data_IF_007505430157
#
_entry.id   IF_007505430157
#
_cell.length_a   1.000
_cell.length_b   1.000
_cell.length_c   1.000
_cell.angle_alpha   90.00
_cell.angle_beta   90.00
_cell.angle_gamma   90.00
#
_symmetry.space_group_name_H-M   'P 1'
#
loop_
_entity.id
_entity.type
_entity.pdbx_description
1 polymer ?
#
# COMPACT_ATOMS: atom_id res chain seq x y z
N UNK A 1 -11.57 1.31 14.31
CA UNK A 1 -11.20 0.51 12.68
C UNK A 1 -11.19 -0.50 12.68
N UNK A 2 -11.84 -1.35 11.33
CA UNK A 2 -11.67 -3.64 11.49
C UNK A 2 -10.27 -3.39 11.23
N UNK A 3 -9.57 -4.00 12.15
CA UNK A 3 -8.12 -4.15 12.33
C UNK A 3 -7.46 -5.59 11.28
N UNK A 4 -8.56 -6.02 10.60
CA UNK A 4 -8.25 -6.72 9.77
C UNK A 4 -8.24 -6.33 8.43
N UNK A 5 -9.09 -5.10 8.01
CA UNK A 5 -8.80 -4.18 6.79
C UNK A 5 -7.57 -3.45 6.73
N UNK A 6 -7.13 -3.07 7.70
CA UNK A 6 -5.56 -2.45 8.05
C UNK A 6 -4.68 -3.98 7.76
N UNK A 7 -4.48 -4.72 8.50
CA UNK A 7 -3.76 -5.62 7.95
C UNK A 7 -3.66 -5.69 6.45
N UNK A 8 -5.18 -6.14 5.72
CA UNK A 8 -5.09 -6.33 4.23
C UNK A 8 -4.60 -4.98 3.54
N UNK A 9 -4.45 -3.90 3.92
CA UNK A 9 -4.00 -2.79 3.20
C UNK A 9 -2.63 -2.94 3.41
N UNK A 10 -1.91 -3.32 4.66
CA UNK A 10 -0.66 -3.43 4.81
C UNK A 10 -0.12 -4.51 3.91
N UNK A 11 -0.37 -5.76 3.90
CA UNK A 11 -0.14 -6.57 2.73
C UNK A 11 -0.07 -6.46 2.03
N UNK A 12 -1.17 -5.97 0.59
CA UNK A 12 -1.07 -4.94 -0.55
C UNK A 12 0.43 -3.92 -0.92
N UNK A 13 0.63 -3.23 0.32
CA UNK A 13 1.64 -2.49 0.18
C UNK A 13 3.22 -3.42 -0.30
N UNK A 14 3.42 -3.98 1.19
CA UNK A 14 4.25 -4.94 1.51
C UNK A 14 4.47 -5.57 -0.56
N UNK A 15 3.26 -6.51 -0.50
CA UNK A 15 3.09 -7.07 -1.94
C UNK A 15 3.81 -6.49 -3.38
N UNK A 16 2.93 -5.01 -3.84
CA UNK A 16 3.54 -3.83 -4.31
C UNK A 16 5.04 -3.67 -4.46
N UNK A 17 5.85 -3.51 -3.06
CA UNK A 17 7.54 -2.82 -3.07
C UNK A 17 7.72 -4.46 -3.25
N UNK A 18 7.24 -5.36 -3.32
CA UNK A 18 7.91 -6.73 -3.99
C UNK A 18 7.77 -6.89 -5.28
N UNK A 19 6.69 -6.45 -5.97
CA UNK A 19 6.55 -5.99 -7.63
C UNK A 19 8.35 -5.24 -7.64
N UNK A 20 7.67 -4.04 -7.13
CA UNK A 20 8.87 -2.79 -8.02
C UNK A 20 9.74 -3.74 -7.99
N UNK A 21 10.33 -4.20 -6.69
CA UNK A 21 11.84 -4.63 -6.68
C UNK A 21 12.56 -6.04 -8.13
N UNK A 22 11.04 -6.86 -7.56
CA UNK A 22 11.74 -8.00 -8.75
C UNK A 22 11.18 -7.88 -10.38
N UNK A 23 10.55 -6.60 -10.62
CA UNK A 23 9.97 -6.32 -11.82
C UNK A 23 11.29 -4.89 -12.12
N UNK A 24 12.44 -5.04 -12.09
CA UNK A 24 13.59 -3.88 -11.78
C UNK A 24 13.36 -3.62 -13.55
N UNK A 25 13.06 -5.02 -14.85
CA UNK A 25 13.66 -4.96 -15.94
C UNK A 25 12.31 -5.20 -16.60
N UNK A 26 11.32 -5.15 -16.05
CA UNK A 26 9.85 -4.43 -16.60
C UNK A 26 8.98 -3.33 -16.36
N UNK A 27 9.53 -2.70 -17.00
CA UNK A 27 8.76 -1.07 -16.77
C UNK A 27 7.12 -1.25 -16.88
N UNK A 28 6.18 -1.84 -17.21
CA UNK A 28 5.10 -2.20 -17.43
C UNK A 28 4.61 -2.62 -16.00
N UNK A 29 5.53 -3.49 -15.26
CA UNK A 29 4.71 -4.21 -13.96
C UNK A 29 5.26 -2.88 -13.13
N UNK A 30 6.54 -2.33 -13.30
CA UNK A 30 6.28 -1.17 -12.40
C UNK A 30 5.73 -0.40 -11.75
N UNK A 31 5.05 0.25 -13.28
CA UNK A 31 4.32 1.34 -13.19
C UNK A 31 2.79 0.89 -12.39
N UNK A 32 2.18 -0.27 -12.67
CA UNK A 32 1.76 -0.75 -12.36
C UNK A 32 1.69 -1.29 -10.54
N UNK A 33 2.70 -1.56 -10.53
CA UNK A 33 3.39 -1.51 -8.74
C UNK A 33 3.29 0.04 -8.09
N UNK A 34 3.50 0.68 -8.62
CA UNK A 34 3.62 2.40 -8.96
C UNK A 34 1.46 2.80 -8.20
N UNK A 35 0.81 2.64 -8.99
CA UNK A 35 -0.40 2.44 -8.81
C UNK A 35 -0.84 1.97 -7.85
N UNK A 36 -0.49 0.94 -7.24
CA UNK A 36 -1.02 -0.10 -6.30
C UNK A 36 -0.55 0.82 -5.32
N UNK A 37 0.45 1.22 -5.65
CA UNK A 37 1.06 1.96 -3.91
C UNK A 37 0.35 3.48 -3.42
N UNK A 38 -0.26 4.23 -5.18
CA UNK A 38 -0.63 5.17 -4.76
C UNK A 38 -2.22 4.89 -4.08
N UNK A 39 -2.86 3.24 -4.68
CA UNK A 39 -4.23 2.93 -4.23
C UNK A 39 -4.22 3.05 -2.71
N UNK A 40 -3.32 2.47 -2.19
CA UNK A 40 -2.59 1.87 -0.92
C UNK A 40 -2.57 2.95 0.06
N UNK A 41 -1.90 4.07 -0.65
CA UNK A 41 -2.04 5.19 0.18
C UNK A 41 -2.92 6.00 0.62
N UNK A 42 -4.03 6.40 -0.46
CA UNK A 42 -5.45 6.69 -0.50
C UNK A 42 -6.10 5.59 1.23
N UNK A 43 -6.06 4.41 0.64
CA UNK A 43 -7.24 3.21 1.59
C UNK A 43 -6.30 3.66 2.87
N UNK A 44 -5.10 3.89 3.13
CA UNK A 44 -4.33 4.28 4.38
C UNK A 44 -4.64 5.41 5.15
N UNK A 45 -5.00 6.60 4.22
CA UNK A 45 -5.54 7.61 4.75
C UNK A 45 -7.05 8.15 4.96
N UNK A 46 -7.89 6.63 4.14
CA UNK A 46 -9.25 6.81 4.66
C UNK A 46 -9.24 6.03 5.91
N UNK A 47 -8.36 5.18 5.98
CA UNK A 47 -8.35 4.26 7.25
C UNK A 47 -7.31 4.25 8.34
N UNK A 48 -7.17 5.76 9.14
CA UNK A 48 -6.52 6.07 10.00
C UNK A 48 -6.95 5.06 10.93
N UNK A 49 -5.26 4.60 11.91
CA UNK A 49 -5.00 4.63 13.16
C UNK A 49 -5.22 5.22 14.39
N UNK A 50 -6.51 4.65 14.70
CA UNK A 50 -6.71 5.52 16.19
C UNK A 50 -5.59 5.53 17.18
N UNK A 51 -5.31 6.84 17.55
CA UNK A 51 -4.39 7.67 18.25
C UNK A 51 -3.42 7.92 17.81
N UNK A 52 -3.42 8.21 16.49
CA UNK A 52 -2.25 9.03 15.68
C UNK A 52 -3.06 10.44 15.27
N UNK A 53 -3.86 10.98 15.59
CA UNK A 53 -4.36 12.35 15.38
C UNK A 53 -4.60 12.82 16.68
N UNK A 54 -3.39 12.93 17.43
CA UNK A 54 -2.93 13.93 18.28
C UNK A 54 -1.14 14.50 18.27
N UNK A 55 -0.86 15.05 18.04
CA UNK A 55 0.21 15.70 17.93
C UNK A 55 0.39 17.11 16.45
#
# INVERSE_FOLDING_TARGET
>A
MNEQIRNEIERIEESAKKLQTLAQDNPAIQRNADILLTFVYILKFITPVPGKEEN
#
